data_IF_752835629138
#
_entry.id   IF_752835629138
#
_cell.length_a   1.000
_cell.length_b   1.000
_cell.length_c   1.000
_cell.angle_alpha   90.00
_cell.angle_beta   90.00
_cell.angle_gamma   90.00
#
_symmetry.space_group_name_H-M   'P 1'
#
loop_
_entity.id
_entity.type
_entity.pdbx_description
1 polymer ?
#
# COMPACT_ATOMS: atom_id res chain seq x y z
N UNK A 1 -14.14 -25.59 33.35
CA UNK A 1 -13.32 -25.36 34.13
C UNK A 1 -14.02 -25.89 35.72
N UNK A 2 -12.78 -25.86 36.96
CA UNK A 2 -13.39 -26.69 38.04
C UNK A 2 -12.49 -25.84 38.84
N UNK A 3 -13.19 -25.38 40.15
CA UNK A 3 -12.50 -25.03 41.36
C UNK A 3 -12.42 -23.92 41.01
N UNK A 4 -13.22 -23.16 40.81
CA UNK A 4 -12.69 -21.49 40.09
C UNK A 4 -12.94 -20.94 40.57
N UNK A 5 -12.54 -19.64 40.62
CA UNK A 5 -12.60 -18.38 41.48
C UNK A 5 -13.76 -17.09 40.65
N UNK A 6 -14.74 -16.44 41.27
CA UNK A 6 -15.52 -15.43 40.62
C UNK A 6 -16.39 -14.99 42.06
N UNK A 7 -16.53 -13.41 41.30
CA UNK A 7 -17.14 -12.54 42.52
C UNK A 7 -18.42 -12.50 42.82
N UNK A 8 -18.27 -12.75 43.80
CA UNK A 8 -19.70 -13.71 45.22
C UNK A 8 -20.81 -12.54 44.92
N UNK A 9 -20.99 -11.88 44.08
CA UNK A 9 -22.12 -11.00 44.00
C UNK A 9 -21.91 -9.88 44.89
N UNK A 10 -21.04 -9.70 45.80
CA UNK A 10 -21.11 -9.16 46.91
C UNK A 10 -19.86 -8.35 47.11
N UNK A 11 -20.55 -6.87 47.57
CA UNK A 11 -19.17 -6.15 47.31
C UNK A 11 -17.96 -6.14 48.37
N UNK A 12 -16.41 -6.63 47.65
CA UNK A 12 -15.30 -6.65 48.14
C UNK A 12 -14.80 -7.97 48.66
N UNK A 13 -15.86 -9.21 47.87
CA UNK A 13 -16.32 -10.48 48.02
C UNK A 13 -16.22 -11.58 46.86
N UNK A 14 -15.21 -12.73 47.19
CA UNK A 14 -15.39 -13.40 46.50
C UNK A 14 -15.26 -14.99 46.79
N UNK A 15 -15.65 -15.79 45.80
CA UNK A 15 -15.86 -17.34 46.01
C UNK A 15 -14.96 -17.67 45.07
N UNK A 16 -13.92 -18.72 45.99
CA UNK A 16 -13.19 -19.81 45.62
C UNK A 16 -13.80 -21.31 45.27
N UNK A 17 -12.99 -22.10 44.82
CA UNK A 17 -13.44 -23.80 44.71
C UNK A 17 -14.94 -24.23 43.96
N UNK A 18 -15.20 -23.06 43.74
CA UNK A 18 -16.64 -23.15 42.66
C UNK A 18 -16.94 -24.03 41.56
N UNK A 19 -17.52 -25.22 41.06
CA UNK A 19 -18.02 -25.91 40.16
C UNK A 19 -19.22 -25.66 39.75
N UNK A 20 -19.01 -26.43 38.38
CA UNK A 20 -20.70 -26.37 37.33
C UNK A 20 -20.99 -27.36 37.68
N UNK A 21 -22.48 -26.87 37.42
CA UNK A 21 -23.82 -27.50 38.22
C UNK A 21 -23.89 -28.04 39.67
N UNK A 22 -22.60 -27.97 40.38
CA UNK A 22 -22.36 -28.53 41.78
C UNK A 22 -23.07 -27.15 42.69
N UNK A 23 -22.13 -26.16 42.33
CA UNK A 23 -23.00 -24.68 42.86
C UNK A 23 -23.83 -23.33 42.18
N UNK A 24 -23.30 -23.89 40.66
CA UNK A 24 -24.15 -22.76 39.83
C UNK A 24 -24.81 -23.81 38.47
N UNK A 25 -25.81 -23.67 38.06
CA UNK A 25 -25.92 -24.25 36.75
C UNK A 25 -24.97 -23.58 35.55
N UNK A 26 -24.42 -24.92 34.90
CA UNK A 26 -24.01 -24.73 33.78
C UNK A 26 -24.65 -23.34 32.51
N UNK A 27 -23.93 -22.06 32.35
CA UNK A 27 -24.66 -21.57 31.39
C UNK A 27 -24.72 -22.02 30.05
N UNK A 28 -25.24 -21.48 28.89
CA UNK A 28 -25.23 -21.82 27.47
C UNK A 28 -23.78 -21.18 26.84
N UNK A 29 -23.29 -22.14 26.56
CA UNK A 29 -22.21 -22.32 25.90
C UNK A 29 -21.92 -21.73 24.80
N UNK A 30 -20.69 -20.62 24.25
CA UNK A 30 -20.39 -20.12 23.33
C UNK A 30 -19.14 -19.65 23.02
N UNK A 31 -18.76 -19.40 22.04
CA UNK A 31 -17.49 -18.45 21.20
C UNK A 31 -17.13 -16.85 21.46
N UNK A 32 -17.00 -17.18 22.96
CA UNK A 32 -17.26 -15.36 23.48
C UNK A 32 -15.60 -15.02 23.61
N UNK A 33 -14.63 -15.27 23.20
CA UNK A 33 -13.19 -14.96 23.53
C UNK A 33 -12.76 -15.13 22.23
N UNK A 34 -11.83 -13.99 22.29
CA UNK A 34 -10.87 -13.63 21.16
C UNK A 34 -9.82 -14.89 21.00
N UNK A 35 -9.56 -15.65 20.24
CA UNK A 35 -7.98 -16.57 19.63
C UNK A 35 -7.57 -15.83 20.01
N UNK A 36 -6.11 -16.76 20.81
CA UNK A 36 -4.71 -16.09 20.99
C UNK A 36 -3.85 -16.75 20.02
N UNK A 37 -2.55 -16.51 20.10
CA UNK A 37 -1.31 -17.38 19.24
C UNK A 37 -1.39 -18.10 19.35
N UNK A 38 -1.59 -19.75 18.67
CA UNK A 38 -0.75 -20.75 19.16
C UNK A 38 -2.12 -21.41 19.50
N UNK A 39 -3.57 -20.68 19.64
CA UNK A 39 -4.65 -22.07 19.46
C UNK A 39 -4.38 -23.07 18.44
N UNK A 40 -5.46 -23.68 18.51
CA UNK A 40 -5.74 -24.69 17.47
C UNK A 40 -6.37 -23.91 16.34
N UNK A 41 -6.26 -24.49 14.94
CA UNK A 41 -6.79 -23.61 14.06
C UNK A 41 -8.58 -24.35 13.72
N UNK A 42 -9.49 -23.54 13.96
CA UNK A 42 -10.80 -24.17 14.01
C UNK A 42 -11.34 -25.16 12.40
N UNK A 43 -10.37 -25.42 11.89
CA UNK A 43 -10.35 -26.17 10.37
C UNK A 43 -9.82 -27.27 10.79
N UNK A 44 -9.38 -27.37 11.61
CA UNK A 44 -8.35 -29.03 12.38
C UNK A 44 -6.85 -28.66 11.96
N UNK A 45 -6.36 -27.82 10.81
CA UNK A 45 -5.23 -27.82 10.64
C UNK A 45 -4.17 -27.04 11.16
N UNK A 46 -3.21 -27.13 12.01
CA UNK A 46 -2.17 -26.78 12.05
C UNK A 46 -2.75 -25.60 13.46
N UNK A 47 -2.10 -24.19 13.68
CA UNK A 47 -2.30 -23.43 14.86
C UNK A 47 -2.01 -21.94 14.33
N UNK A 48 -3.24 -21.49 14.99
CA UNK A 48 -3.64 -19.81 14.81
C UNK A 48 -2.28 -18.99 14.74
N UNK A 49 -2.06 -17.89 13.82
CA UNK A 49 -0.53 -17.18 13.70
C UNK A 49 -1.34 -15.49 13.84
N UNK A 50 -1.25 -14.62 14.77
CA UNK A 50 -1.67 -13.19 14.78
C UNK A 50 -0.81 -12.46 13.74
N UNK A 51 -1.33 -11.48 12.52
CA UNK A 51 -0.65 -10.49 12.47
C UNK A 51 -1.34 -8.99 12.32
N UNK A 52 -0.46 -7.83 12.09
CA UNK A 52 -1.11 -7.00 11.96
C UNK A 52 -1.35 -6.73 10.49
N UNK A 53 -2.54 -5.86 10.52
CA UNK A 53 -3.33 -5.56 9.01
C UNK A 53 -3.68 -4.02 8.42
N UNK A 54 -3.72 -3.96 7.83
CA UNK A 54 -4.72 -2.37 7.26
C UNK A 54 -5.89 -2.56 6.60
N UNK A 55 -7.22 -2.98 7.17
CA UNK A 55 -8.55 -3.31 6.02
C UNK A 55 -8.46 -1.77 5.16
N UNK A 56 -8.17 -2.28 3.95
CA UNK A 56 -8.09 -1.30 2.75
C UNK A 56 -9.23 -1.74 1.68
N UNK A 57 -10.14 -3.17 2.34
CA UNK A 57 -11.52 -2.68 1.43
C UNK A 57 -12.03 -4.29 2.30
N UNK A 58 -13.54 -3.60 1.94
CA UNK A 58 -14.87 -4.94 2.95
C UNK A 58 -15.93 -5.67 1.48
N UNK A 59 -16.01 -6.71 1.67
CA UNK A 59 -17.28 -6.91 1.14
C UNK A 59 -18.21 -7.23 1.72
N UNK A 60 -19.22 -7.52 2.11
CA UNK A 60 -20.57 -7.88 2.52
C UNK A 60 -21.36 -8.65 1.90
N UNK A 61 -22.14 -9.80 2.13
CA UNK A 61 -23.58 -10.23 1.53
C UNK A 61 -24.50 -9.52 2.80
N UNK A 62 -25.71 -8.33 1.91
CA UNK A 62 -26.00 -7.85 2.93
C UNK A 62 -27.64 -8.18 3.08
N UNK A 63 -27.88 -9.77 1.54
CA UNK A 63 -28.82 -10.15 2.07
C UNK A 63 -29.87 -8.93 1.87
N UNK A 64 -31.40 -9.40 2.38
CA UNK A 64 -32.66 -8.44 2.07
C UNK A 64 -32.45 -7.25 3.08
N UNK A 65 -31.34 -6.91 4.16
CA UNK A 65 -31.94 -5.90 5.12
C UNK A 65 -32.52 -4.77 4.71
N UNK A 66 -31.87 -3.92 3.49
CA UNK A 66 -31.97 -2.82 3.07
C UNK A 66 -33.64 -3.15 2.13
N UNK A 67 -33.41 -3.59 0.99
CA UNK A 67 -34.60 -3.97 0.16
C UNK A 67 -35.58 -3.94 0.75
N UNK A 68 -36.30 -5.21 1.73
CA UNK A 68 -37.01 -4.98 2.68
C UNK A 68 -37.79 -3.78 3.34
N UNK A 69 -36.53 -2.84 3.61
CA UNK A 69 -37.04 -1.78 4.77
C UNK A 69 -37.21 -0.85 3.60
N UNK A 70 -36.46 -0.88 2.55
CA UNK A 70 -36.95 0.10 1.64
C UNK A 70 -37.72 -0.26 0.44
N UNK A 71 -38.91 -1.34 0.55
CA UNK A 71 -39.33 -1.95 -0.57
C UNK A 71 -39.04 -2.12 -2.02
N UNK A 72 -37.54 -2.75 -2.05
CA UNK A 72 -36.72 -2.41 -3.15
C UNK A 72 -37.20 -3.75 -3.71
N UNK A 73 -38.10 -4.16 -4.99
CA UNK A 73 -38.44 -5.23 -5.46
C UNK A 73 -38.47 -5.00 -6.81
N UNK A 74 -38.29 -6.36 -7.64
CA UNK A 74 -38.93 -6.76 -9.02
C UNK A 74 -39.50 -7.79 -8.89
N UNK A 75 -40.37 -8.12 -10.19
CA UNK A 75 -40.59 -9.08 -10.89
C UNK A 75 -39.80 -10.59 -11.55
N UNK A 76 -39.91 -11.33 -10.19
CA UNK A 76 -39.28 -12.79 -11.06
C UNK A 76 -39.71 -13.40 -12.26
N UNK A 77 -39.42 -14.43 -12.31
CA UNK A 77 -39.56 -15.15 -14.15
C UNK A 77 -40.97 -15.58 -13.39
N UNK A 78 -41.43 -16.25 -12.45
CA UNK A 78 -42.34 -16.82 -12.13
C UNK A 78 -43.90 -15.83 -11.95
N UNK A 79 -43.36 -14.84 -12.09
CA UNK A 79 -44.90 -13.29 -12.31
C UNK A 79 -44.83 -12.70 -10.73
N UNK A 80 -43.67 -13.08 -9.86
CA UNK A 80 -44.32 -13.09 -8.20
C UNK A 80 -43.58 -11.80 -7.75
N UNK A 81 -43.63 -10.98 -6.93
CA UNK A 81 -42.69 -9.62 -6.44
C UNK A 81 -41.49 -10.40 -5.42
N UNK A 82 -40.31 -10.42 -6.01
CA UNK A 82 -39.23 -10.79 -5.61
C UNK A 82 -38.51 -9.45 -5.12
N UNK A 83 -38.42 -9.57 -3.75
CA UNK A 83 -37.26 -8.78 -2.74
C UNK A 83 -35.90 -8.92 -3.25
N UNK A 84 -34.91 -8.01 -3.58
CA UNK A 84 -33.41 -7.89 -4.05
C UNK A 84 -32.58 -8.59 -3.23
N UNK A 85 -32.02 -9.39 -3.38
CA UNK A 85 -30.78 -9.47 -2.52
C UNK A 85 -30.02 -8.75 -3.14
N UNK A 86 -28.81 -8.51 -1.74
CA UNK A 86 -27.69 -7.36 -2.02
C UNK A 86 -26.47 -7.43 -1.73
N UNK A 87 -25.59 -7.13 -2.26
CA UNK A 87 -24.03 -7.32 -1.79
C UNK A 87 -23.75 -6.03 -1.86
N UNK A 88 -22.73 -5.39 -1.03
CA UNK A 88 -21.69 -4.28 -1.35
C UNK A 88 -20.41 -4.80 -1.17
N UNK A 89 -19.72 -3.56 -1.88
CA UNK A 89 -18.57 -4.01 -1.73
C UNK A 89 -17.54 -2.06 -1.80
N UNK A 90 -16.61 -2.34 -0.70
CA UNK A 90 -15.91 -1.09 -0.41
C UNK A 90 -14.59 -0.75 -0.83
N UNK A 91 -13.53 -0.14 -1.23
CA UNK A 91 -12.23 0.26 -1.10
C UNK A 91 -12.17 1.48 -0.76
N UNK A 92 -11.13 1.92 0.47
CA UNK A 92 -10.81 3.22 1.26
C UNK A 92 -9.90 3.23 -0.21
N UNK A 93 -10.16 4.54 -1.15
CA UNK A 93 -9.11 4.89 -2.32
C UNK A 93 -7.90 5.52 -1.03
N UNK A 94 -8.14 6.43 -0.87
CA UNK A 94 -7.17 7.61 0.25
C UNK A 94 -6.40 6.77 1.22
N UNK A 95 -7.42 5.37 2.16
CA UNK A 95 -6.49 4.46 3.05
C UNK A 95 -5.41 3.59 1.99
N UNK A 96 -6.04 3.63 1.02
CA UNK A 96 -4.49 2.64 0.11
C UNK A 96 -3.69 2.99 -0.51
N UNK A 97 -3.40 4.52 -0.06
CA UNK A 97 -2.53 5.29 -0.52
C UNK A 97 -1.31 5.48 0.61
N UNK A 98 -1.96 5.34 1.43
CA UNK A 98 -1.76 5.63 3.07
C UNK A 98 -0.64 3.96 3.55
N UNK A 99 -1.42 3.05 2.98
CA UNK A 99 -0.87 1.48 3.34
C UNK A 99 -0.11 1.17 2.35
N UNK A 100 0.01 1.44 1.01
CA UNK A 100 0.81 1.64 0.48
C UNK A 100 2.69 2.18 0.86
N UNK A 101 2.15 3.17 1.70
CA UNK A 101 3.55 3.61 1.98
C UNK A 101 3.66 3.02 3.00
N UNK A 102 3.13 2.60 4.22
CA UNK A 102 3.49 1.95 5.24
C UNK A 102 3.95 0.56 5.17
N UNK A 103 3.66 0.30 4.14
CA UNK A 103 4.32 -1.30 3.67
C UNK A 103 5.35 -0.95 2.88
N UNK A 104 5.82 0.03 2.26
CA UNK A 104 6.81 0.35 1.13
C UNK A 104 7.34 2.04 1.69
N UNK A 105 8.54 2.18 2.65
CA UNK A 105 8.99 3.00 2.50
C UNK A 105 10.57 2.58 3.38
N UNK A 106 11.68 3.42 3.24
CA UNK A 106 12.93 3.40 4.18
C UNK A 106 12.86 4.71 4.69
N UNK A 107 14.38 4.72 4.90
CA UNK A 107 14.81 6.06 6.29
C UNK A 107 14.75 6.99 5.11
N UNK A 108 14.57 6.65 3.99
CA UNK A 108 15.21 8.57 2.54
C UNK A 108 13.82 8.69 2.09
N UNK A 109 12.80 7.88 2.61
CA UNK A 109 11.06 8.24 2.17
C UNK A 109 10.29 6.99 1.81
N UNK A 110 9.40 7.45 0.74
CA UNK A 110 8.41 6.41 0.24
C UNK A 110 9.13 5.75 -0.84
N UNK A 111 8.98 4.45 -0.88
CA UNK A 111 9.49 3.49 -2.31
C UNK A 111 7.92 2.97 -3.62
N UNK A 112 7.45 4.13 -3.65
CA UNK A 112 6.23 3.48 -4.69
C UNK A 112 6.26 2.08 -5.06
N UNK A 113 4.97 1.26 -4.81
CA UNK A 113 4.86 0.38 -6.60
C UNK A 113 4.54 1.36 -7.51
N UNK A 114 5.62 0.60 -8.56
CA UNK A 114 5.42 1.04 -9.98
C UNK A 114 4.22 1.26 -10.50
N UNK A 115 3.00 0.72 -10.01
CA UNK A 115 1.53 1.37 -10.85
C UNK A 115 1.17 2.21 -10.39
N UNK A 116 1.55 3.15 -9.07
CA UNK A 116 0.56 3.73 -8.23
C UNK A 116 1.77 4.87 -7.99
N UNK A 117 2.83 5.21 -8.06
CA UNK A 117 4.16 6.13 -8.09
C UNK A 117 3.49 7.49 -8.94
N UNK A 118 4.22 8.58 -8.33
CA UNK A 118 3.22 10.20 -8.90
C UNK A 118 4.15 10.24 -10.10
N UNK A 119 4.80 9.54 -10.80
CA UNK A 119 5.78 9.85 -11.73
C UNK A 119 6.29 8.64 -11.89
N UNK A 120 6.71 8.57 -13.15
CA UNK A 120 8.25 7.05 -13.09
C UNK A 120 9.52 7.39 -13.22
N UNK A 121 9.61 8.71 -13.78
CA UNK A 121 11.30 9.13 -13.85
C UNK A 121 11.12 10.31 -13.45
N UNK A 122 12.27 10.62 -12.81
CA UNK A 122 13.26 12.25 -12.64
C UNK A 122 14.19 12.18 -12.73
N UNK A 123 14.13 13.08 -13.73
CA UNK A 123 15.63 13.76 -14.51
C UNK A 123 16.10 15.15 -13.45
N UNK A 124 17.11 14.74 -12.61
CA UNK A 124 18.28 15.83 -12.03
C UNK A 124 19.46 16.51 -12.77
N UNK A 125 19.06 17.87 -13.42
CA UNK A 125 20.21 18.06 -14.57
C UNK A 125 20.91 19.00 -13.42
N UNK A 126 21.93 19.07 -12.94
CA UNK A 126 22.82 19.50 -12.26
C UNK A 126 23.43 20.77 -12.68
N UNK A 127 23.34 21.97 -11.87
CA UNK A 127 23.80 23.17 -12.67
C UNK A 127 23.33 23.91 -13.84
N UNK A 128 21.65 23.21 -14.22
CA UNK A 128 21.56 23.15 -15.30
C UNK A 128 21.61 24.81 -15.74
N UNK A 129 21.58 25.89 -15.03
CA UNK A 129 21.31 27.40 -15.43
C UNK A 129 22.76 27.89 -15.71
N UNK A 130 24.10 27.00 -15.66
CA UNK A 130 24.95 27.26 -15.96
C UNK A 130 25.88 26.22 -17.19
N UNK A 131 25.25 25.05 -17.53
CA UNK A 131 25.60 24.76 -18.38
C UNK A 131 24.55 24.67 -19.49
N UNK A 132 24.78 25.10 -20.21
CA UNK A 132 24.07 25.02 -22.07
C UNK A 132 23.65 22.99 -21.85
N UNK A 133 24.69 22.77 -21.99
CA UNK A 133 24.74 21.37 -22.14
C UNK A 133 23.91 20.47 -21.22
N UNK A 134 23.75 20.85 -20.58
CA UNK A 134 22.96 20.06 -19.27
C UNK A 134 21.79 20.23 -19.58
N UNK A 135 21.25 21.78 -19.68
CA UNK A 135 19.79 22.19 -19.92
C UNK A 135 19.30 21.58 -21.43
N UNK A 136 20.38 21.32 -22.12
CA UNK A 136 19.67 20.83 -23.83
C UNK A 136 20.01 19.33 -23.74
N UNK A 137 20.26 18.50 -23.23
CA UNK A 137 19.89 17.28 -22.96
C UNK A 137 18.99 16.55 -21.64
N UNK A 138 18.96 18.04 -21.21
CA UNK A 138 17.79 17.82 -19.85
C UNK A 138 16.14 17.67 -20.79
N UNK A 139 16.05 18.90 -21.26
CA UNK A 139 14.45 19.42 -22.22
C UNK A 139 14.40 18.49 -23.02
N UNK A 140 15.66 17.71 -23.67
CA UNK A 140 14.86 16.80 -24.76
C UNK A 140 15.04 15.02 -24.38
N UNK A 141 15.66 14.86 -23.61
CA UNK A 141 15.18 13.46 -22.37
C UNK A 141 13.83 13.48 -21.79
N UNK A 142 13.62 15.38 -21.62
CA UNK A 142 11.88 15.17 -20.79
C UNK A 142 11.37 14.95 -21.95
N UNK A 143 11.38 15.43 -22.85
CA UNK A 143 10.67 15.40 -24.39
C UNK A 143 10.59 13.93 -24.77
N UNK A 144 11.68 13.61 -24.84
CA UNK A 144 11.58 11.98 -25.44
C UNK A 144 11.06 11.15 -24.57
N UNK A 145 11.11 11.12 -23.13
CA UNK A 145 10.51 9.93 -22.32
C UNK A 145 9.11 10.32 -22.83
N UNK A 146 8.57 11.28 -22.56
CA UNK A 146 7.27 12.31 -22.68
C UNK A 146 6.21 11.52 -23.77
N UNK A 147 7.45 11.72 -25.32
CA UNK A 147 6.62 10.62 -25.96
C UNK A 147 6.55 9.27 -26.70
N UNK A 148 7.28 9.14 -25.75
CA UNK A 148 7.01 7.42 -24.86
C UNK A 148 5.81 7.50 -24.14
N UNK A 149 5.05 8.62 -23.47
CA UNK A 149 4.04 8.26 -22.88
C UNK A 149 4.65 7.43 -21.14
N UNK A 150 5.94 8.05 -21.09
CA UNK A 150 6.47 8.08 -19.45
C UNK A 150 6.06 9.40 -19.19
N UNK A 151 5.46 9.01 -17.68
CA UNK A 151 5.29 10.21 -16.69
C UNK A 151 7.00 10.57 -16.34
N UNK A 152 6.97 11.71 -16.08
CA UNK A 152 8.38 12.47 -16.39
C UNK A 152 8.53 13.50 -15.09
N UNK A 153 8.59 13.99 -13.90
CA UNK A 153 9.32 14.95 -13.58
C UNK A 153 10.81 15.53 -13.88
N UNK A 154 10.80 16.53 -14.28
CA UNK A 154 12.15 17.93 -14.57
C UNK A 154 12.25 18.00 -13.07
N UNK A 155 12.81 18.35 -12.54
CA UNK A 155 13.18 19.32 -11.66
C UNK A 155 14.48 20.19 -12.05
N UNK A 156 13.76 21.01 -12.64
CA UNK A 156 14.11 22.44 -13.01
C UNK A 156 14.51 23.56 -11.97
N UNK A 157 14.56 23.52 -10.93
CA UNK A 157 14.56 24.21 -9.52
C UNK A 157 16.57 24.59 -9.35
N UNK A 158 16.32 25.91 -9.47
CA UNK A 158 17.93 26.02 -9.10
C UNK A 158 18.05 26.55 -7.19
N UNK A 159 18.46 24.96 -7.31
CA UNK A 159 19.10 24.38 -6.02
C UNK A 159 19.78 23.52 -5.99
N UNK A 160 20.47 23.34 -4.76
CA UNK A 160 21.69 22.31 -4.58
C UNK A 160 21.77 21.26 -4.94
N UNK A 161 22.51 20.03 -5.35
CA UNK A 161 21.65 18.88 -5.85
C UNK A 161 21.92 17.78 -4.97
N UNK A 162 22.78 18.07 -3.67
CA UNK A 162 21.78 17.64 -2.17
C UNK A 162 20.15 17.64 -1.82
N UNK A 163 20.14 18.72 -2.17
CA UNK A 163 18.76 19.05 -1.83
C UNK A 163 17.80 18.25 -3.06
N UNK A 164 18.17 18.86 -4.30
CA UNK A 164 17.27 17.69 -5.02
C UNK A 164 17.23 16.21 -5.35
N UNK A 165 18.21 16.06 -5.13
CA UNK A 165 18.38 14.31 -4.05
C UNK A 165 17.82 13.83 -2.98
N UNK A 166 17.85 14.34 -1.89
CA UNK A 166 16.62 14.17 -0.38
C UNK A 166 15.75 14.06 -1.26
N UNK A 167 14.95 15.75 -1.72
CA UNK A 167 13.74 15.76 -1.92
C UNK A 167 13.51 14.32 -3.25
N UNK A 168 14.10 14.02 -4.16
CA UNK A 168 13.37 13.32 -5.18
C UNK A 168 13.40 11.77 -4.55
N UNK A 169 14.23 11.27 -3.75
CA UNK A 169 14.25 10.20 -2.36
C UNK A 169 12.85 10.25 -1.70
N UNK A 170 12.71 11.57 -1.21
CA UNK A 170 11.99 11.48 -0.18
C UNK A 170 10.32 11.18 -0.79
N UNK A 171 9.83 11.92 -2.28
CA UNK A 171 8.87 11.73 -3.10
C UNK A 171 8.74 10.08 -3.55
N UNK A 172 9.63 9.79 -3.82
CA UNK A 172 9.99 8.36 -4.02
C UNK A 172 9.84 8.07 -5.17
N UNK A 173 10.02 8.64 -6.69
CA UNK A 173 9.76 8.19 -7.98
C UNK A 173 11.17 7.22 -7.92
N UNK A 174 10.09 6.07 -8.96
CA UNK A 174 11.17 4.87 -9.17
C UNK A 174 12.48 5.36 -9.71
N UNK A 175 12.05 5.79 -10.52
CA UNK A 175 13.82 5.68 -11.79
C UNK A 175 14.20 7.62 -11.74
N UNK A 176 15.56 7.20 -11.48
CA UNK A 176 15.97 8.68 -10.91
C UNK A 176 17.31 8.59 -12.10
N UNK A 177 17.36 10.13 -13.34
CA UNK A 177 18.92 10.19 -13.66
C UNK A 177 19.17 11.34 -13.73
N UNK A 178 20.39 11.25 -13.39
CA UNK A 178 21.29 12.35 -12.92
C UNK A 178 21.81 13.16 -14.06
N UNK A 179 22.02 14.15 -14.48
CA UNK A 179 23.12 15.18 -15.63
C UNK A 179 24.24 16.11 -14.67
N UNK A 180 25.00 15.22 -15.25
CA UNK A 180 26.30 16.32 -15.13
C UNK A 180 26.93 16.69 -15.92
N UNK A 181 27.91 17.84 -15.68
CA UNK A 181 28.76 17.84 -17.09
C UNK A 181 29.96 17.04 -16.31
N UNK A 182 30.95 16.23 -15.55
CA UNK A 182 31.44 15.34 -15.00
C UNK A 182 31.30 14.10 -16.19
N UNK A 183 29.92 13.90 -15.71
CA UNK A 183 29.68 12.29 -16.31
C UNK A 183 29.54 12.53 -17.98
N UNK A 184 28.87 13.97 -18.41
CA UNK A 184 28.73 13.81 -19.67
C UNK A 184 30.25 14.11 -20.54
N UNK A 185 31.28 14.43 -19.90
CA UNK A 185 32.92 14.42 -20.65
C UNK A 185 33.27 12.71 -20.63
N UNK A 186 31.94 11.91 -20.35
CA UNK A 186 32.52 10.43 -20.88
C UNK A 186 30.91 10.03 -21.50
N UNK A 187 30.42 10.68 -21.81
CA UNK A 187 28.73 10.24 -22.45
C UNK A 187 27.86 9.59 -21.63
N UNK A 188 28.23 9.71 -20.28
CA UNK A 188 27.78 8.84 -19.24
C UNK A 188 26.30 9.55 -18.74
N UNK A 189 25.21 9.24 -18.32
CA UNK A 189 24.08 9.09 -17.15
C UNK A 189 24.49 8.66 -16.49
N UNK A 190 24.13 9.38 -14.90
CA UNK A 190 24.00 8.04 -13.67
C UNK A 190 22.04 7.90 -13.37
N UNK A 191 22.14 6.89 -13.79
CA UNK A 191 20.74 6.28 -13.09
C UNK A 191 20.70 5.10 -12.02
N UNK A 192 19.53 5.59 -11.46
CA UNK A 192 19.17 4.93 -10.37
C UNK A 192 17.93 4.24 -10.25
N UNK A 193 17.48 3.41 -9.55
CA UNK A 193 16.29 2.92 -9.21
C UNK A 193 16.39 2.61 -7.76
N UNK A 194 14.73 3.42 -7.25
CA UNK A 194 14.48 3.62 -5.88
C UNK A 194 14.45 2.52 -4.78
N UNK A 195 13.94 1.81 -5.59
CA UNK A 195 14.14 0.32 -4.79
C UNK A 195 15.17 -0.65 -4.75
N UNK A 196 16.31 -1.03 -5.12
CA UNK A 196 17.38 -1.56 -4.95
C UNK A 196 18.42 -0.51 -4.68
N UNK A 197 18.41 0.27 -5.24
CA UNK A 197 18.88 1.55 -4.43
C UNK A 197 20.92 1.59 -5.29
N UNK A 198 20.60 0.74 -6.09
CA UNK A 198 21.97 0.79 -6.90
C UNK A 198 21.95 1.65 -7.91
N UNK A 199 23.01 2.08 -8.36
CA UNK A 199 23.78 3.35 -8.98
C UNK A 199 24.26 2.80 -10.20
N UNK A 200 23.75 3.55 -11.47
CA UNK A 200 24.90 2.60 -12.98
C UNK A 200 25.02 3.73 -13.27
N UNK A 201 25.97 3.71 -14.42
CA UNK A 201 26.24 4.94 -15.48
C UNK A 201 25.74 3.95 -16.59
N UNK A 202 24.89 4.88 -17.67
CA UNK A 202 24.51 4.43 -19.08
C UNK A 202 24.72 5.52 -19.78
N UNK A 203 24.74 5.24 -21.31
CA UNK A 203 25.37 5.93 -22.42
C UNK A 203 24.30 7.09 -22.40
N UNK A 204 24.33 8.05 -23.07
CA UNK A 204 23.21 8.55 -22.82
C UNK A 204 22.49 8.69 -24.70
N UNK A 205 23.06 7.68 -25.27
CA UNK A 205 22.26 7.52 -26.44
C UNK A 205 21.25 6.44 -25.28
N UNK A 206 21.69 5.41 -24.91
CA UNK A 206 20.90 4.19 -24.70
C UNK A 206 19.93 4.39 -23.28
N UNK A 207 20.05 5.55 -22.95
CA UNK A 207 19.29 5.73 -21.34
C UNK A 207 17.67 5.49 -21.84
N UNK A 208 17.51 6.46 -22.59
CA UNK A 208 15.66 6.43 -23.23
C UNK A 208 15.04 4.87 -23.35
N UNK A 209 15.57 4.03 -24.50
CA UNK A 209 15.51 2.46 -24.83
C UNK A 209 15.48 1.96 -23.25
N UNK A 210 16.52 2.03 -22.62
CA UNK A 210 16.93 1.72 -21.32
C UNK A 210 15.65 1.72 -20.17
N UNK A 211 15.07 3.05 -20.11
CA UNK A 211 13.93 3.37 -19.22
C UNK A 211 12.64 2.58 -19.84
N UNK A 212 12.24 2.91 -20.71
CA UNK A 212 11.01 2.12 -21.65
C UNK A 212 11.34 0.96 -21.28
N UNK A 213 12.50 0.17 -21.53
CA UNK A 213 12.83 -1.54 -21.30
C UNK A 213 12.01 -1.60 -19.74
N UNK A 214 13.10 -1.05 -18.88
CA UNK A 214 12.52 -1.33 -17.51
C UNK A 214 11.11 -0.54 -17.06
N UNK A 215 10.11 0.13 -17.75
CA UNK A 215 8.82 0.91 -17.27
C UNK A 215 7.84 0.09 -18.21
N UNK A 216 7.98 -0.47 -19.23
CA UNK A 216 7.45 -1.23 -20.15
C UNK A 216 7.20 -2.47 -20.29
N UNK A 217 8.70 -3.16 -19.69
CA UNK A 217 8.89 -4.46 -20.47
C UNK A 217 8.95 -5.07 -19.21
#
# INVERSE_FOLDING_TARGET
>A
MSDFAAGANIDGKHYFGINWDRDVATPEVADIRNVVAGDPSPDGQGRLLIKRGIEVGHIFQLGTKYSEALKASVQGEDGRNQILTMGCYGIGVTRVVAAAIEQNYDERGIVWPDAIAPFQVAILPMNMHKSFRVQELAEKLYSELRAQGIEVLLDDRKERPGVMFADMELIGIPHTIVLGDRNLDNDDIEYKYRRNGEKQLIKTGDIVEYLVKQIKG
#
